data_IF_085169446900
#
_entry.id   IF_085169446900
#
_cell.length_a   1.000
_cell.length_b   1.000
_cell.length_c   1.000
_cell.angle_alpha   90.00
_cell.angle_beta   90.00
_cell.angle_gamma   90.00
#
_symmetry.space_group_name_H-M   'P 1'
#
loop_
_entity.id
_entity.type
_entity.pdbx_description
1 polymer ?
#
# COMPACT_ATOMS: atom_id res chain seq x y z
N UNK A 1 5.77 -29.45 -60.71
CA UNK A 1 5.84 -28.72 -60.11
C UNK A 1 5.08 -27.80 -59.69
N UNK A 2 3.77 -27.75 -59.28
CA UNK A 2 2.07 -27.11 -59.31
C UNK A 2 2.69 -25.75 -58.34
N UNK A 3 3.05 -24.50 -59.22
CA UNK A 3 3.08 -23.43 -58.35
C UNK A 3 2.14 -22.52 -57.49
N UNK A 4 0.97 -22.99 -57.42
CA UNK A 4 -0.31 -22.70 -56.29
C UNK A 4 0.04 -23.10 -54.99
N UNK A 5 1.32 -23.64 -54.11
CA UNK A 5 1.52 -23.80 -52.91
C UNK A 5 1.92 -22.35 -51.92
N UNK A 6 1.01 -21.00 -52.28
CA UNK A 6 1.08 -20.36 -51.37
C UNK A 6 -0.30 -19.78 -50.99
N UNK A 7 -0.07 -19.21 -49.87
CA UNK A 7 -1.21 -18.88 -49.27
C UNK A 7 -2.85 -19.46 -48.49
N UNK A 8 -2.73 -20.62 -48.03
CA UNK A 8 -3.46 -21.32 -46.97
C UNK A 8 -2.97 -20.70 -45.58
N UNK A 9 -3.76 -19.24 -45.54
CA UNK A 9 -3.92 -19.04 -44.18
C UNK A 9 -5.43 -19.63 -43.77
N UNK A 10 -4.96 -20.47 -42.20
CA UNK A 10 -6.19 -20.92 -41.59
C UNK A 10 -7.15 -19.77 -41.61
N UNK A 11 -8.39 -19.61 -41.48
CA UNK A 11 -9.70 -19.04 -41.11
C UNK A 11 -9.16 -18.27 -39.84
N UNK A 12 -9.19 -17.01 -39.16
CA UNK A 12 -9.33 -16.81 -38.21
C UNK A 12 -10.43 -17.15 -37.39
N UNK A 13 -10.44 -17.42 -36.58
CA UNK A 13 -11.75 -18.26 -35.98
C UNK A 13 -12.63 -16.77 -35.49
N UNK A 14 -13.37 -16.59 -36.67
CA UNK A 14 -14.65 -15.59 -36.41
C UNK A 14 -14.66 -15.85 -34.60
N UNK A 15 -14.58 -14.64 -33.60
CA UNK A 15 -15.02 -14.24 -32.20
C UNK A 15 -16.82 -14.75 -32.13
N UNK A 16 -17.14 -15.63 -31.66
CA UNK A 16 -18.74 -16.06 -31.12
C UNK A 16 -19.56 -14.97 -30.49
N UNK A 17 -19.48 -13.40 -31.05
CA UNK A 17 -20.21 -12.11 -30.88
C UNK A 17 -21.91 -12.89 -29.84
N UNK A 18 -23.04 -13.55 -30.33
CA UNK A 18 -24.06 -13.96 -30.26
C UNK A 18 -23.44 -14.27 -28.39
N UNK A 19 -22.43 -15.22 -28.45
CA UNK A 19 -22.33 -15.92 -27.19
C UNK A 19 -21.64 -14.57 -26.07
N UNK A 20 -21.09 -14.07 -26.97
CA UNK A 20 -20.37 -12.90 -25.81
C UNK A 20 -21.10 -11.73 -25.22
N UNK A 21 -22.24 -11.39 -25.99
CA UNK A 21 -23.47 -10.62 -26.01
C UNK A 21 -24.49 -11.37 -24.87
N UNK A 22 -24.40 -12.54 -25.21
CA UNK A 22 -25.58 -13.76 -24.03
C UNK A 22 -24.52 -13.18 -22.72
N UNK A 23 -23.24 -13.82 -23.19
CA UNK A 23 -22.92 -13.58 -21.21
C UNK A 23 -22.92 -12.03 -20.94
N UNK A 24 -22.37 -11.28 -21.38
CA UNK A 24 -22.22 -9.59 -21.06
C UNK A 24 -23.72 -9.55 -20.10
N UNK A 25 -24.86 -9.92 -20.68
CA UNK A 25 -25.75 -9.97 -20.25
C UNK A 25 -26.01 -10.12 -19.38
N UNK A 26 -25.82 -11.56 -18.75
CA UNK A 26 -26.10 -12.16 -17.97
C UNK A 26 -24.73 -11.96 -16.73
N UNK A 27 -23.73 -11.10 -16.59
CA UNK A 27 -22.82 -10.79 -15.96
C UNK A 27 -23.47 -9.00 -15.43
N UNK A 28 -23.77 -8.88 -16.34
CA UNK A 28 -24.26 -7.13 -15.97
C UNK A 28 -26.02 -7.49 -14.99
N UNK A 29 -26.41 -8.21 -15.29
CA UNK A 29 -28.29 -8.48 -14.54
C UNK A 29 -27.75 -9.65 -13.76
N UNK A 30 -26.51 -9.98 -13.16
CA UNK A 30 -26.23 -10.93 -11.98
C UNK A 30 -26.98 -12.07 -12.04
N UNK A 31 -27.01 -12.66 -13.56
CA UNK A 31 -27.53 -14.13 -13.61
C UNK A 31 -26.98 -15.38 -13.62
N UNK A 32 -26.79 -16.00 -12.57
CA UNK A 32 -26.20 -16.65 -11.83
C UNK A 32 -24.63 -16.58 -11.71
N UNK A 33 -24.07 -15.28 -11.74
CA UNK A 33 -22.97 -14.92 -11.52
C UNK A 33 -23.35 -14.15 -9.89
N UNK A 34 -21.65 -13.85 -9.31
CA UNK A 34 -21.02 -12.81 -7.95
C UNK A 34 -20.26 -11.69 -8.69
N UNK A 35 -20.54 -11.03 -7.83
CA UNK A 35 -19.51 -9.75 -8.17
C UNK A 35 -17.99 -9.87 -8.29
N UNK A 36 -17.83 -10.65 -7.72
CA UNK A 36 -16.24 -11.47 -7.84
C UNK A 36 -15.98 -12.29 -9.24
N UNK A 37 -17.18 -12.86 -9.70
CA UNK A 37 -17.12 -13.36 -11.13
C UNK A 37 -16.66 -12.60 -12.14
N UNK A 38 -17.01 -11.57 -12.43
CA UNK A 38 -17.29 -10.42 -13.54
C UNK A 38 -15.72 -10.16 -13.47
N UNK A 39 -15.22 -9.25 -12.63
CA UNK A 39 -13.60 -8.72 -12.46
C UNK A 39 -12.74 -10.23 -13.48
N UNK A 40 -13.12 -11.54 -13.22
CA UNK A 40 -12.63 -12.02 -13.90
C UNK A 40 -12.97 -12.79 -15.14
N UNK A 41 -14.07 -12.40 -15.45
CA UNK A 41 -13.90 -12.51 -17.27
C UNK A 41 -13.78 -11.49 -18.26
N UNK A 42 -13.85 -10.04 -17.34
CA UNK A 42 -13.38 -9.25 -18.27
C UNK A 42 -11.89 -9.08 -18.53
N UNK A 43 -11.36 -8.93 -17.14
CA UNK A 43 -9.56 -9.17 -17.29
C UNK A 43 -8.76 -10.22 -17.77
N UNK A 44 -9.09 -11.10 -18.80
CA UNK A 44 -8.91 -12.55 -19.36
C UNK A 44 -7.60 -11.83 -20.87
N UNK A 45 -7.26 -11.99 -21.11
CA UNK A 45 -5.94 -12.13 -21.94
C UNK A 45 -6.27 -12.91 -23.35
N UNK A 46 -8.20 -12.84 -24.18
CA UNK A 46 -8.50 -13.57 -25.40
C UNK A 46 -9.21 -12.36 -26.08
N UNK A 47 -9.48 -12.72 -27.38
CA UNK A 47 -10.33 -12.12 -27.89
C UNK A 47 -12.05 -12.10 -27.95
N UNK A 48 -12.47 -13.21 -27.33
CA UNK A 48 -13.70 -13.84 -26.49
C UNK A 48 -14.16 -12.91 -25.09
N UNK A 49 -12.66 -13.01 -24.18
CA UNK A 49 -13.40 -12.13 -23.19
C UNK A 49 -12.82 -10.51 -23.49
N UNK A 50 -12.29 -9.99 -24.32
CA UNK A 50 -12.32 -8.86 -24.81
C UNK A 50 -13.96 -8.28 -25.28
N UNK A 51 -14.37 -9.17 -26.12
CA UNK A 51 -15.44 -9.12 -27.07
C UNK A 51 -16.81 -8.99 -25.79
N UNK A 52 -16.72 -10.01 -25.20
CA UNK A 52 -17.64 -9.50 -23.62
C UNK A 52 -17.94 -8.24 -22.95
N UNK A 53 -16.39 -7.72 -22.42
CA UNK A 53 -16.06 -6.67 -21.64
C UNK A 53 -16.81 -5.45 -22.77
N UNK A 54 -16.68 -4.82 -24.29
CA UNK A 54 -17.23 -4.45 -24.92
C UNK A 54 -18.80 -4.86 -24.97
N UNK A 55 -19.15 -5.49 -24.99
CA UNK A 55 -20.37 -5.62 -24.86
C UNK A 55 -21.04 -5.39 -23.15
N UNK A 56 -20.31 -5.85 -22.10
CA UNK A 56 -20.86 -5.71 -20.69
C UNK A 56 -20.83 -3.95 -20.72
N UNK A 57 -19.83 -3.45 -21.05
CA UNK A 57 -19.73 -1.78 -21.08
C UNK A 57 -20.50 -0.98 -21.69
N UNK A 58 -21.45 -1.57 -22.93
CA UNK A 58 -22.59 -1.13 -23.38
C UNK A 58 -23.62 -0.77 -22.43
N UNK A 59 -23.91 -1.69 -21.51
CA UNK A 59 -24.67 -1.11 -20.47
C UNK A 59 -24.54 -0.51 -19.65
N UNK A 60 -23.04 0.43 -19.65
CA UNK A 60 -23.34 1.87 -18.83
C UNK A 60 -23.51 2.88 -19.31
N UNK A 61 -24.01 3.64 -19.20
CA UNK A 61 -24.37 4.85 -20.02
C UNK A 61 -23.34 6.11 -19.19
N UNK A 62 -22.34 6.88 -19.59
CA UNK A 62 -21.80 7.45 -19.11
C UNK A 62 -21.90 9.03 -19.92
N UNK A 63 -22.77 9.54 -20.58
CA UNK A 63 -23.09 10.74 -21.10
C UNK A 63 -23.21 11.62 -19.98
N UNK A 64 -22.21 12.93 -20.44
CA UNK A 64 -22.27 13.92 -19.62
C UNK A 64 -21.71 13.87 -18.08
N UNK A 65 -21.52 12.33 -17.90
CA UNK A 65 -20.53 11.84 -16.25
C UNK A 65 -18.89 12.13 -16.41
N UNK A 66 -18.36 13.75 -15.63
CA UNK A 66 -17.07 13.68 -15.21
C UNK A 66 -16.17 12.09 -14.94
N UNK A 67 -15.37 12.27 -15.76
CA UNK A 67 -13.96 10.76 -15.80
C UNK A 67 -14.38 9.96 -14.19
N UNK A 68 -14.30 10.36 -12.86
CA UNK A 68 -14.30 10.05 -11.92
C UNK A 68 -15.89 9.83 -11.62
N UNK A 69 -16.86 10.19 -11.67
CA UNK A 69 -18.30 9.59 -11.71
C UNK A 69 -18.41 8.56 -12.34
N UNK A 70 -18.13 8.55 -13.56
CA UNK A 70 -18.55 7.41 -14.23
C UNK A 70 -17.57 5.96 -13.89
N UNK A 71 -16.33 6.32 -13.49
CA UNK A 71 -14.93 5.39 -12.70
C UNK A 71 -16.15 4.77 -11.34
N UNK A 72 -16.52 5.66 -10.68
CA UNK A 72 -17.77 5.16 -9.44
C UNK A 72 -18.51 4.58 -9.75
N UNK A 73 -19.54 4.82 -11.07
CA UNK A 73 -20.37 3.74 -10.89
C UNK A 73 -20.16 2.48 -11.99
N UNK A 74 -19.18 2.60 -12.19
CA UNK A 74 -18.35 1.43 -13.22
C UNK A 74 -17.80 0.66 -11.87
N UNK A 75 -16.94 1.05 -10.32
CA UNK A 75 -16.34 -0.25 -9.79
C UNK A 75 -17.57 -0.17 -8.92
N UNK A 76 -18.74 0.72 -8.68
CA UNK A 76 -19.64 -0.11 -7.87
C UNK A 76 -20.33 -1.58 -8.53
N UNK A 77 -20.03 -1.99 -9.59
CA UNK A 77 -20.72 -3.10 -9.97
C UNK A 77 -20.41 -4.09 -9.70
N UNK A 78 -18.48 -4.00 -9.69
CA UNK A 78 -17.91 -5.29 -8.88
C UNK A 78 -16.98 -5.24 -8.49
N UNK A 79 -16.35 -6.02 -7.86
CA UNK A 79 -14.61 -5.77 -6.75
C UNK A 79 -13.79 -6.30 -8.14
N UNK A 80 -12.89 -5.00 -8.01
CA UNK A 80 -11.14 -4.72 -8.95
C UNK A 80 -10.89 -5.94 -8.59
N UNK A 81 -10.87 -7.11 -8.33
CA UNK A 81 -9.65 -8.03 -7.18
C UNK A 81 -8.48 -8.65 -8.69
N UNK A 82 -7.75 -9.12 -8.64
CA UNK A 82 -6.84 -9.46 -9.71
C UNK A 82 -5.47 -9.03 -9.41
N UNK A 83 -4.39 -9.34 -9.96
CA UNK A 83 -3.32 -8.88 -10.28
C UNK A 83 -3.12 -7.55 -11.16
N UNK A 84 -1.84 -6.44 -10.96
CA UNK A 84 -2.09 -5.23 -11.52
C UNK A 84 -2.42 -5.37 -12.71
N UNK A 85 -1.99 -6.52 -14.03
CA UNK A 85 -2.11 -6.22 -15.22
C UNK A 85 -3.68 -6.59 -15.25
N UNK A 86 -4.51 -7.53 -14.29
CA UNK A 86 -5.84 -7.97 -14.89
C UNK A 86 -6.26 -6.60 -14.36
N UNK A 87 -6.12 -5.95 -13.45
CA UNK A 87 -7.31 -4.66 -13.12
C UNK A 87 -6.69 -3.78 -14.28
N UNK A 88 -5.49 -3.35 -14.85
CA UNK A 88 -5.34 -2.32 -16.13
C UNK A 88 -6.36 -3.09 -17.07
N UNK A 89 -6.62 -4.41 -17.36
CA UNK A 89 -7.40 -4.15 -18.67
C UNK A 89 -8.49 -4.20 -18.81
N UNK A 90 -9.09 -3.94 -17.00
CA UNK A 90 -10.72 -3.98 -16.79
C UNK A 90 -10.81 -2.34 -17.13
N UNK A 91 -9.85 -1.91 -16.32
CA UNK A 91 -9.77 -0.25 -17.20
C UNK A 91 -9.84 0.29 -18.12
N UNK A 92 -8.65 -0.31 -18.79
CA UNK A 92 -8.88 -0.28 -20.22
C UNK A 92 -9.97 -0.16 -20.99
N UNK A 93 -11.10 -1.36 -20.84
CA UNK A 93 -12.26 -1.40 -21.68
C UNK A 93 -13.47 -0.15 -21.08
N UNK A 94 -13.17 0.22 -19.85
CA UNK A 94 -13.75 1.33 -19.35
C UNK A 94 -12.95 2.93 -19.82
N UNK A 95 -12.36 2.54 -20.16
CA UNK A 95 -11.57 4.24 -21.05
C UNK A 95 -12.00 4.50 -22.14
N UNK A 96 -12.13 2.74 -23.20
CA UNK A 96 -12.76 2.79 -24.20
C UNK A 96 -14.31 4.02 -24.01
N UNK A 97 -14.80 3.05 -23.41
CA UNK A 97 -16.43 3.27 -23.28
C UNK A 97 -16.67 4.96 -22.82
N UNK A 98 -15.69 5.05 -21.69
CA UNK A 98 -15.86 6.95 -21.64
C UNK A 98 -16.02 7.53 -22.93
N UNK A 99 -14.60 7.21 -23.81
CA UNK A 99 -14.46 7.96 -24.67
C UNK A 99 -15.20 7.69 -25.79
N UNK A 100 -16.38 6.76 -25.62
CA UNK A 100 -17.05 6.83 -27.07
C UNK A 100 -18.46 7.47 -26.48
N UNK A 101 -18.57 7.74 -24.88
CA UNK A 101 -19.99 8.15 -24.85
C UNK A 101 -19.48 9.77 -24.70
N UNK A 102 -18.55 10.10 -24.53
CA UNK A 102 -17.76 11.60 -24.12
C UNK A 102 -16.91 11.83 -25.10
N UNK A 103 -16.75 11.77 -26.99
CA UNK A 103 -16.28 12.23 -27.68
C UNK A 103 -15.39 13.41 -27.75
N UNK A 104 -14.64 14.06 -27.52
CA UNK A 104 -13.58 15.03 -27.34
C UNK A 104 -13.59 14.93 -25.57
N UNK A 105 -13.63 14.13 -24.64
CA UNK A 105 -13.21 14.97 -23.52
C UNK A 105 -11.42 14.52 -23.08
N UNK A 106 -11.26 13.79 -23.72
CA UNK A 106 -9.29 13.72 -24.34
C UNK A 106 -8.84 13.45 -25.56
N UNK A 107 -7.66 13.49 -25.92
CA UNK A 107 -6.96 13.46 -26.87
C UNK A 107 -7.04 12.33 -27.56
N UNK A 108 -6.93 11.18 -26.59
CA UNK A 108 -6.88 9.37 -26.74
C UNK A 108 -7.57 8.73 -26.11
N UNK A 109 -8.33 7.55 -26.36
CA UNK A 109 -8.29 6.39 -25.44
C UNK A 109 -7.14 6.43 -24.42
N UNK A 110 -5.93 6.55 -24.83
CA UNK A 110 -4.45 6.44 -24.16
C UNK A 110 -4.44 7.20 -23.13
N UNK A 111 -4.62 8.36 -23.31
CA UNK A 111 -4.71 9.85 -22.55
C UNK A 111 -5.81 9.38 -21.22
N UNK A 112 -6.70 8.96 -21.64
CA UNK A 112 -7.91 8.88 -20.84
C UNK A 112 -7.75 7.60 -19.45
N UNK A 113 -7.61 6.68 -20.33
CA UNK A 113 -6.64 5.58 -19.76
C UNK A 113 -5.93 5.63 -18.20
N UNK A 114 -4.43 6.46 -19.14
CA UNK A 114 -3.50 7.16 -18.25
C UNK A 114 -4.23 8.21 -17.36
N UNK A 115 -5.13 9.09 -17.18
CA UNK A 115 -5.63 9.50 -16.61
C UNK A 115 -6.72 8.84 -15.37
N UNK A 116 -7.34 7.81 -15.77
CA UNK A 116 -8.44 6.86 -14.89
C UNK A 116 -7.06 5.98 -13.81
N UNK A 117 -5.67 5.54 -14.73
CA UNK A 117 -4.88 4.92 -13.74
C UNK A 117 -4.75 6.26 -12.64
N UNK A 118 -4.48 7.09 -13.01
CA UNK A 118 -3.83 8.22 -12.03
C UNK A 118 -4.66 8.51 -11.20
N UNK A 119 -6.02 8.38 -11.32
CA UNK A 119 -7.30 8.76 -10.29
C UNK A 119 -6.93 7.51 -9.43
N UNK A 120 -7.34 5.97 -10.19
CA UNK A 120 -6.99 5.26 -8.85
C UNK A 120 -5.71 5.02 -7.91
N UNK A 121 -4.30 5.73 -8.40
CA UNK A 121 -3.11 5.85 -7.36
C UNK A 121 -3.40 7.27 -6.27
N UNK A 122 -4.65 8.15 -7.30
CA UNK A 122 -4.42 9.52 -5.94
C UNK A 122 -5.62 8.94 -5.43
N UNK A 123 -6.65 8.29 -5.61
CA UNK A 123 -7.52 7.94 -4.62
C UNK A 123 -6.91 6.66 -2.94
N UNK A 124 -5.88 5.71 -3.81
CA UNK A 124 -5.06 4.95 -2.51
C UNK A 124 -3.81 5.72 -2.15
N UNK A 125 -3.48 7.00 -2.63
CA UNK A 125 -2.63 7.79 -2.19
C UNK A 125 -3.53 9.11 -1.01
N UNK A 126 -4.13 9.30 -1.45
CA UNK A 126 -5.59 10.26 -0.63
C UNK A 126 -6.33 9.63 0.94
N UNK A 127 -6.91 8.46 0.64
CA UNK A 127 -7.46 7.62 1.41
C UNK A 127 -6.94 6.26 2.01
N UNK A 128 -5.43 6.05 1.18
CA UNK A 128 -5.25 4.69 2.21
C UNK A 128 -4.20 5.04 3.07
N UNK A 129 -3.84 4.14 4.28
CA UNK A 129 -3.52 3.60 5.27
C UNK A 129 -2.91 3.62 5.51
N UNK A 130 -1.39 4.61 5.72
CA UNK A 130 0.19 4.27 6.01
C UNK A 130 0.25 4.98 4.78
N UNK A 131 -0.08 6.22 4.11
CA UNK A 131 0.55 7.25 3.83
C UNK A 131 0.51 8.30 4.08
N UNK A 132 2.39 8.41 4.04
CA UNK A 132 2.84 9.28 4.99
C UNK A 132 2.75 11.45 4.69
N UNK A 133 2.44 11.38 3.59
CA UNK A 133 2.66 12.75 2.86
C UNK A 133 1.33 12.42 1.64
N UNK A 134 0.12 13.06 1.74
CA UNK A 134 -0.34 12.85 0.49
C UNK A 134 -0.51 13.70 -0.23
N UNK A 135 -0.61 13.48 -1.88
CA UNK A 135 -0.19 14.19 -3.17
C UNK A 135 -0.83 15.26 -2.96
N UNK A 136 -0.62 16.67 -2.90
CA UNK A 136 -1.59 18.33 -3.18
C UNK A 136 -1.85 17.90 -4.67
N UNK A 137 -3.13 18.57 -4.53
CA UNK A 137 -3.60 19.19 -6.45
C UNK A 137 -2.52 19.64 -6.88
N UNK A 138 -1.65 20.45 -6.82
CA UNK A 138 -0.01 20.97 -7.45
C UNK A 138 0.55 19.88 -8.00
N UNK A 139 0.65 18.81 -6.97
CA UNK A 139 1.76 17.74 -7.28
C UNK A 139 0.86 17.12 -8.50
N UNK A 140 -0.15 16.51 -8.21
CA UNK A 140 -1.13 15.67 -8.65
C UNK A 140 -1.61 16.24 -10.42
N UNK A 141 -1.28 18.06 -10.65
CA UNK A 141 -1.41 18.55 -11.77
C UNK A 141 0.00 18.28 -12.25
N UNK A 142 1.06 18.78 -11.53
CA UNK A 142 2.40 18.40 -11.95
C UNK A 142 2.97 17.12 -12.83
N UNK A 143 2.57 16.15 -11.89
CA UNK A 143 2.78 14.84 -12.04
C UNK A 143 1.97 14.42 -13.69
N UNK A 144 0.80 14.44 -14.31
CA UNK A 144 -0.07 14.68 -15.15
C UNK A 144 0.25 15.51 -16.40
N UNK A 145 1.89 16.48 -16.20
CA UNK A 145 2.15 17.30 -16.74
C UNK A 145 2.22 16.09 -18.54
N UNK A 146 2.24 16.63 -19.62
CA UNK A 146 2.45 15.75 -20.87
C UNK A 146 2.10 14.63 -21.36
N UNK A 147 0.77 14.27 -20.37
CA UNK A 147 0.82 12.87 -20.26
C UNK A 147 -0.96 12.92 -21.32
N UNK A 148 -1.23 13.75 -21.76
CA UNK A 148 -2.85 13.94 -22.72
C UNK A 148 -1.44 13.60 -24.60
N UNK A 149 -1.29 12.96 -24.69
CA UNK A 149 -0.90 12.71 -25.53
C UNK A 149 0.79 13.46 -26.34
N UNK A 150 1.39 14.07 -25.44
CA UNK A 150 2.35 14.97 -25.36
C UNK A 150 1.67 16.49 -25.12
N UNK A 151 0.44 16.39 -24.64
CA UNK A 151 -0.07 17.56 -24.20
C UNK A 151 -0.67 17.82 -23.03
N UNK A 152 -0.89 18.72 -22.44
CA UNK A 152 -1.85 18.81 -20.69
C UNK A 152 -3.08 18.78 -20.78
N UNK A 153 -3.34 18.02 -19.82
CA UNK A 153 -5.02 18.00 -19.67
C UNK A 153 -5.28 19.45 -19.18
N UNK A 154 -6.12 19.87 -18.96
CA UNK A 154 -7.13 21.06 -18.71
C UNK A 154 -6.71 21.19 -17.38
N UNK A 155 -6.61 21.80 -16.56
CA UNK A 155 -5.54 21.91 -15.23
C UNK A 155 -7.12 21.90 -14.15
N UNK A 156 -8.38 22.94 -14.68
CA UNK A 156 -10.11 22.50 -14.04
C UNK A 156 -10.51 21.37 -13.86
N UNK A 157 -9.75 20.16 -15.16
CA UNK A 157 -10.83 19.41 -15.25
C UNK A 157 -10.09 18.26 -13.58
N UNK A 158 -8.55 18.58 -13.84
CA UNK A 158 -7.89 17.78 -12.83
C UNK A 158 -7.98 18.52 -11.31
N UNK A 159 -8.12 19.88 -11.10
CA UNK A 159 -8.71 20.00 -9.92
C UNK A 159 -9.87 19.38 -9.55
N UNK A 160 -11.03 19.30 -10.14
CA UNK A 160 -12.23 19.16 -10.03
C UNK A 160 -12.34 17.32 -9.89
N UNK A 161 -11.43 16.68 -10.45
CA UNK A 161 -11.35 15.10 -9.99
C UNK A 161 -10.20 14.92 -9.14
N UNK A 162 -9.33 15.99 -8.52
CA UNK A 162 -8.61 15.78 -7.78
C UNK A 162 -9.60 16.06 -5.98
N UNK A 163 -10.45 17.33 -6.04
CA UNK A 163 -11.34 17.82 -5.37
C UNK A 163 -12.39 17.00 -4.70
N UNK A 164 -12.56 16.10 -6.27
CA UNK A 164 -13.75 15.14 -6.20
C UNK A 164 -13.53 13.67 -5.24
N UNK A 165 -12.12 12.93 -5.69
CA UNK A 165 -11.58 12.00 -5.17
C UNK A 165 -11.25 12.28 -3.62
N UNK A 166 -10.59 13.82 -3.43
CA UNK A 166 -10.34 14.00 -2.10
C UNK A 166 -11.46 14.31 -1.07
N UNK A 167 -12.55 14.63 -1.69
CA UNK A 167 -13.87 14.31 -0.49
C UNK A 167 -14.77 13.07 -0.80
N UNK A 168 -14.74 12.28 -1.65
CA UNK A 168 -15.58 10.87 -1.33
C UNK A 168 -14.78 10.15 -2.08
N UNK A 169 -14.23 8.81 -1.18
CA UNK A 169 -13.40 7.84 -1.38
C UNK A 169 -14.18 6.76 -2.99
N UNK A 170 -13.52 6.30 -3.75
CA UNK A 170 -13.89 5.43 -4.51
C UNK A 170 -14.42 4.13 -3.71
N UNK A 171 -15.54 3.51 -3.59
CA UNK A 171 -16.21 2.65 -3.28
C UNK A 171 -15.81 1.36 -4.04
N UNK A 172 -15.76 0.47 -3.23
CA UNK A 172 -15.80 -0.86 -4.50
C UNK A 172 -16.97 -2.22 -3.94
N UNK A 173 -17.57 -2.41 -4.94
CA UNK A 173 -18.61 -3.54 -4.58
C UNK A 173 -18.41 -4.67 -4.24
N UNK A 174 -18.73 -4.95 -2.20
CA UNK A 174 -18.80 -6.29 -1.54
C UNK A 174 -19.36 -7.37 -2.11
N UNK A 175 -19.13 -8.40 -2.26
CA UNK A 175 -19.60 -9.62 -1.93
C UNK A 175 -20.85 -9.57 -1.02
N UNK A 176 -22.43 -9.62 -0.86
CA UNK A 176 -23.14 -9.65 0.16
C UNK A 176 -22.97 -10.83 0.91
N UNK A 177 -22.01 -11.62 1.14
CA UNK A 177 -22.26 -12.60 1.96
C UNK A 177 -21.18 -12.86 3.07
N UNK A 178 -20.44 -11.65 3.43
CA UNK A 178 -20.24 -11.61 4.65
C UNK A 178 -20.83 -11.70 6.04
N UNK A 179 -21.89 -11.35 5.83
CA UNK A 179 -23.09 -11.08 6.81
C UNK A 179 -23.75 -12.24 7.60
N UNK A 180 -23.41 -13.42 7.46
CA UNK A 180 -23.82 -14.55 8.30
C UNK A 180 -23.63 -15.32 9.21
N UNK A 181 -23.14 -14.44 10.34
CA UNK A 181 -22.67 -15.50 11.33
C UNK A 181 -22.69 -15.01 12.52
N UNK A 182 -24.18 -14.09 13.15
CA UNK A 182 -24.58 -14.29 14.41
C UNK A 182 -25.88 -13.74 14.57
N UNK A 183 -27.24 -14.01 14.39
CA UNK A 183 -28.34 -13.91 14.88
C UNK A 183 -28.25 -15.42 16.33
N UNK A 184 -28.46 -14.35 17.70
CA UNK A 184 -29.35 -14.30 18.95
C UNK A 184 -28.93 -13.06 19.41
N UNK A 185 -30.19 -12.49 19.67
CA UNK A 185 -30.88 -12.02 20.73
C UNK A 185 -30.83 -10.61 20.95
N UNK A 186 -31.34 -9.57 20.67
CA UNK A 186 -31.97 -8.46 21.20
C UNK A 186 -31.73 -7.96 22.68
N UNK A 187 -31.50 -6.80 23.17
CA UNK A 187 -32.36 -5.73 23.68
C UNK A 187 -31.02 -4.83 24.34
N UNK A 188 -31.33 -3.40 23.40
CA UNK A 188 -31.36 -1.96 24.27
C UNK A 188 -30.87 -1.14 22.75
N UNK A 189 -31.07 0.62 23.27
CA UNK A 189 -31.61 1.62 22.21
C UNK A 189 -29.84 1.80 22.02
N UNK A 190 -29.82 2.79 20.92
CA UNK A 190 -28.71 3.13 20.38
C UNK A 190 -28.17 4.00 20.86
N UNK A 191 -26.69 4.24 21.25
CA UNK A 191 -25.98 5.12 20.76
C UNK A 191 -25.17 5.63 19.78
N UNK A 192 -25.27 6.55 19.26
CA UNK A 192 -24.59 7.52 18.15
C UNK A 192 -23.73 6.36 17.41
N UNK A 193 -23.63 6.21 16.40
CA UNK A 193 -23.07 5.09 15.67
C UNK A 193 -21.53 6.19 15.39
N UNK A 194 -20.41 5.45 15.96
CA UNK A 194 -19.09 5.58 14.84
C UNK A 194 -18.92 5.53 13.76
N UNK A 195 -18.71 6.00 12.83
CA UNK A 195 -18.03 5.52 11.41
C UNK A 195 -17.60 4.32 11.22
N UNK A 196 -18.24 3.48 10.24
CA UNK A 196 -17.87 2.13 10.54
C UNK A 196 -16.13 2.29 9.59
N UNK A 197 -15.09 1.69 10.46
CA UNK A 197 -14.14 1.61 10.14
C UNK A 197 -13.60 0.59 9.40
N UNK A 198 -13.38 1.01 8.26
CA UNK A 198 -12.56 0.14 6.79
C UNK A 198 -11.51 -0.81 7.78
N UNK A 199 -11.64 -1.85 8.01
CA UNK A 199 -10.51 -2.57 8.02
C UNK A 199 -9.81 -3.15 7.17
N UNK A 200 -8.51 -2.87 7.38
CA UNK A 200 -7.34 -2.84 6.33
C UNK A 200 -6.93 -4.31 6.87
N UNK A 201 -6.78 -5.17 6.48
CA UNK A 201 -6.81 -6.79 6.80
C UNK A 201 -4.77 -6.67 6.98
N UNK A 202 -4.21 -5.68 6.12
CA UNK A 202 -2.81 -5.63 6.03
C UNK A 202 -2.38 -4.61 7.30
N UNK A 203 -3.62 -3.88 8.21
CA UNK A 203 -3.03 -2.77 8.88
C UNK A 203 -3.52 -3.81 10.61
N UNK A 204 -4.34 -4.67 10.38
CA UNK A 204 -4.72 -5.14 11.40
C UNK A 204 -3.97 -5.75 12.84
N UNK A 205 -3.77 -5.68 14.36
CA UNK A 205 -2.76 -5.97 15.25
C UNK A 205 -3.20 -7.69 14.80
N UNK A 206 -2.55 -8.81 14.33
CA UNK A 206 -2.94 -10.16 14.42
C UNK A 206 -3.52 -10.26 16.16
N UNK A 207 -4.83 -11.38 16.08
CA UNK A 207 -5.17 -11.43 17.62
C UNK A 207 -3.75 -12.26 18.47
N UNK A 208 -3.40 -11.46 19.79
CA UNK A 208 -2.71 -11.71 20.31
C UNK A 208 -2.91 -13.50 21.19
N UNK A 209 -3.71 -14.50 20.80
CA UNK A 209 -4.25 -15.70 21.10
C UNK A 209 -3.49 -16.57 19.92
N UNK A 210 -3.32 -16.14 18.45
CA UNK A 210 -2.89 -16.82 17.62
C UNK A 210 -1.56 -16.84 17.43
N UNK A 211 -0.68 -16.13 18.06
CA UNK A 211 0.52 -15.51 17.59
C UNK A 211 1.38 -16.24 18.49
N UNK A 212 2.94 -16.23 18.06
CA UNK A 212 4.13 -17.03 18.80
C UNK A 212 4.38 -15.96 19.87
N UNK A 213 4.47 -16.08 21.20
CA UNK A 213 5.24 -15.08 22.04
C UNK A 213 7.27 -15.42 22.43
N UNK A 214 7.67 -14.40 21.52
CA UNK A 214 9.32 -14.45 21.96
C UNK A 214 9.56 -14.49 22.89
N UNK A 215 8.95 -13.18 23.34
CA UNK A 215 9.81 -12.73 24.66
C UNK A 215 8.96 -11.69 25.61
N UNK A 216 8.51 -12.03 26.63
CA UNK A 216 8.15 -11.04 27.38
C UNK A 216 8.88 -10.13 28.85
N UNK A 217 8.35 -9.41 29.36
CA UNK A 217 8.86 -8.49 31.01
C UNK A 217 9.13 -7.35 31.27
N UNK A 218 9.37 -6.24 32.22
CA UNK A 218 9.01 -5.21 32.33
C UNK A 218 9.93 -4.46 31.74
N UNK A 219 9.57 -3.31 30.80
CA UNK A 219 10.16 -2.36 30.26
C UNK A 219 10.02 -0.96 30.78
N UNK A 220 11.18 -0.17 30.70
CA UNK A 220 10.23 1.29 30.77
C UNK A 220 10.29 1.72 28.92
N UNK A 221 9.11 2.64 28.57
CA UNK A 221 9.37 3.10 27.34
C UNK A 221 9.53 4.63 27.35
N UNK A 222 10.38 5.26 26.09
CA UNK A 222 9.48 6.81 25.93
C UNK A 222 9.63 7.06 24.31
N UNK A 223 8.39 7.86 23.97
CA UNK A 223 8.35 8.04 22.86
C UNK A 223 9.00 9.16 22.29
N UNK A 224 10.21 9.38 21.80
CA UNK A 224 11.17 10.01 21.02
C UNK A 224 10.74 11.15 19.64
N UNK A 225 10.53 10.02 19.30
CA UNK A 225 9.36 10.41 17.55
C UNK A 225 8.04 10.22 17.10
N UNK A 226 7.16 10.80 16.76
CA UNK A 226 5.59 9.90 16.17
C UNK A 226 6.31 9.34 14.47
N UNK A 227 5.92 8.78 13.82
CA UNK A 227 5.68 7.83 12.79
C UNK A 227 6.02 9.54 12.27
N UNK A 228 7.38 9.65 10.65
CA UNK A 228 7.45 10.53 10.09
C UNK A 228 8.48 11.51 10.69
N UNK A 229 9.15 10.99 11.60
CA UNK A 229 10.39 11.95 12.46
C UNK A 229 9.55 13.21 12.95
N UNK A 230 8.62 13.01 13.45
CA UNK A 230 8.24 14.35 13.99
C UNK A 230 8.22 14.13 15.45
N UNK A 231 8.61 15.82 15.58
CA UNK A 231 9.15 15.65 17.56
C UNK A 231 7.85 15.10 18.33
N UNK A 232 7.84 14.22 19.12
CA UNK A 232 6.87 13.70 20.22
C UNK A 232 6.26 14.98 20.89
N UNK A 233 4.82 15.44 21.07
CA UNK A 233 4.40 16.53 22.16
C UNK A 233 5.23 16.37 23.26
N UNK A 234 5.84 17.59 24.00
CA UNK A 234 6.70 17.51 25.52
C UNK A 234 6.02 16.88 26.57
N UNK A 235 4.68 16.76 26.41
CA UNK A 235 3.63 16.41 27.48
C UNK A 235 3.35 14.89 27.51
N UNK A 236 3.45 14.00 25.85
CA UNK A 236 3.70 13.01 25.51
C UNK A 236 4.90 11.86 25.81
N UNK A 237 6.28 12.64 25.86
CA UNK A 237 7.54 12.13 25.90
C UNK A 237 7.99 11.45 27.22
N UNK A 238 7.41 11.58 27.90
CA UNK A 238 7.44 10.75 29.81
C UNK A 238 7.70 9.44 29.53
N UNK A 239 8.86 9.05 30.72
CA UNK A 239 9.02 7.60 30.21
C UNK A 239 8.22 7.00 31.26
N UNK A 240 7.47 6.24 30.69
CA UNK A 240 6.35 5.03 31.15
C UNK A 240 6.85 3.87 31.54
N UNK A 241 6.52 2.92 32.47
CA UNK A 241 6.98 1.70 32.32
C UNK A 241 5.75 0.96 31.60
N UNK A 242 6.10 -0.13 31.17
CA UNK A 242 5.15 -1.18 31.09
C UNK A 242 5.34 -2.71 30.97
N UNK A 243 4.35 -3.61 31.31
CA UNK A 243 4.72 -5.25 31.12
C UNK A 243 4.63 -5.50 29.28
N UNK A 244 6.00 -5.79 28.44
CA UNK A 244 6.14 -5.93 27.37
C UNK A 244 5.34 -7.49 26.83
N UNK A 245 5.25 -7.55 25.82
CA UNK A 245 5.02 -8.83 25.36
C UNK A 245 5.47 -8.84 23.92
N UNK A 246 6.57 -9.29 23.23
CA UNK A 246 6.89 -9.39 22.17
C UNK A 246 6.25 -11.03 21.48
N UNK A 247 5.29 -10.76 20.48
CA UNK A 247 4.35 -11.61 19.71
C UNK A 247 4.28 -11.92 18.35
N UNK A 248 4.99 -12.30 17.49
CA UNK A 248 5.19 -12.30 15.76
C UNK A 248 5.77 -10.77 15.65
N UNK A 249 5.49 -10.21 14.56
CA UNK A 249 5.94 -8.32 14.34
C UNK A 249 5.48 -7.55 15.25
N UNK A 250 4.74 -7.98 16.70
CA UNK A 250 4.08 -6.73 17.33
C UNK A 250 4.89 -6.96 18.73
N UNK A 251 5.36 -5.84 19.29
CA UNK A 251 5.64 -5.66 20.78
C UNK A 251 4.42 -5.01 21.16
N UNK A 252 3.21 -5.92 22.05
CA UNK A 252 2.32 -5.51 22.54
C UNK A 252 2.62 -4.48 24.43
N UNK A 253 2.10 -3.48 24.84
CA UNK A 253 2.82 -2.97 25.76
C UNK A 253 1.64 -2.64 26.82
N UNK A 254 1.69 -3.24 27.87
CA UNK A 254 0.39 -3.67 29.19
C UNK A 254 0.78 -2.60 30.23
N UNK A 255 -0.04 -2.14 30.67
CA UNK A 255 0.01 -1.49 32.01
C UNK A 255 0.66 -2.45 33.28
N UNK A 256 0.28 -3.89 33.02
CA UNK A 256 1.09 -4.74 34.07
C UNK A 256 1.02 -5.92 33.49
N UNK A 257 0.95 -6.87 34.10
CA UNK A 257 1.04 -8.65 33.66
C UNK A 257 -0.06 -9.02 34.35
N UNK A 258 -1.11 -8.71 34.86
CA UNK A 258 -2.74 -8.95 35.11
C UNK A 258 -3.34 -8.72 33.71
N UNK A 259 -3.25 -7.05 32.97
CA UNK A 259 -3.81 -6.93 31.65
C UNK A 259 -3.00 -7.71 30.51
N UNK A 260 -2.60 -8.11 30.57
CA UNK A 260 -1.93 -9.55 29.68
C UNK A 260 -3.69 -9.66 29.16
N UNK A 261 -4.55 -10.34 30.28
CA UNK A 261 -5.51 -11.34 30.20
C UNK A 261 -7.00 -10.32 29.28
N UNK A 262 -6.71 -9.45 29.67
CA UNK A 262 -7.69 -8.32 28.55
C UNK A 262 -6.68 -8.11 27.59
N UNK A 263 -7.32 -8.36 26.46
CA UNK A 263 -6.47 -8.29 24.98
C UNK A 263 -6.49 -7.16 24.87
N UNK A 264 -7.76 -6.35 24.92
CA UNK A 264 -8.86 -5.20 24.41
C UNK A 264 -7.24 -3.99 25.09
N UNK A 265 -6.69 -3.87 26.27
CA UNK A 265 -6.07 -2.54 26.72
C UNK A 265 -4.91 -3.10 26.07
N UNK A 266 -4.33 -3.97 25.35
CA UNK A 266 -2.67 -3.93 25.19
C UNK A 266 -2.44 -3.62 23.64
N UNK A 267 -3.86 -3.54 22.73
CA UNK A 267 -3.59 -3.10 21.52
C UNK A 267 -3.91 -1.29 21.50
N UNK A 268 -4.00 -0.89 22.50
CA UNK A 268 -3.63 0.93 21.96
C UNK A 268 -2.43 0.97 22.13
N UNK A 269 -1.18 0.41 22.90
CA UNK A 269 0.18 1.01 22.80
C UNK A 269 0.83 -0.03 22.22
N UNK A 270 0.41 -1.03 21.23
CA UNK A 270 1.03 -2.11 20.55
C UNK A 270 2.17 -1.24 19.56
N UNK A 271 3.15 -1.65 19.17
CA UNK A 271 4.14 -1.15 18.57
C UNK A 271 4.65 -2.22 17.71
N UNK A 272 4.46 -2.31 16.16
CA UNK A 272 4.57 -2.95 14.90
C UNK A 272 6.28 -2.84 15.16
N UNK A 273 6.91 -4.10 15.10
CA UNK A 273 8.12 -4.59 14.70
C UNK A 273 8.31 -4.39 13.49
N UNK A 274 7.92 -5.14 12.81
CA UNK A 274 8.19 -5.25 11.02
C UNK A 274 9.14 -4.01 10.45
N UNK A 275 10.35 -4.75 9.74
CA UNK A 275 11.23 -3.81 9.40
C UNK A 275 11.98 -2.72 10.42
N UNK A 276 11.66 -3.09 12.05
CA UNK A 276 12.47 -2.41 13.24
C UNK A 276 13.57 -2.70 12.82
N UNK A 277 14.64 -1.71 13.90
CA UNK A 277 15.96 -2.03 14.06
C UNK A 277 16.13 -1.67 16.04
N UNK A 278 16.40 -2.59 16.63
CA UNK A 278 16.91 -1.93 18.05
C UNK A 278 18.59 -2.34 18.24
N UNK A 279 18.86 -0.84 18.80
CA UNK A 279 20.83 -0.48 18.82
C UNK A 279 20.90 -0.44 20.01
N UNK A 280 21.91 -0.11 21.03
CA UNK A 280 21.95 0.12 21.79
C UNK A 280 22.34 1.81 22.01
N UNK A 281 22.01 2.50 22.85
CA UNK A 281 21.28 4.01 22.37
C UNK A 281 22.74 4.67 23.16
N UNK A 282 23.85 4.42 22.67
CA UNK A 282 25.12 5.15 22.81
C UNK A 282 25.45 6.98 23.07
N UNK A 283 24.55 7.09 22.68
CA UNK A 283 24.30 8.77 22.72
C UNK A 283 23.37 9.49 23.73
N UNK A 284 22.54 8.12 24.58
CA UNK A 284 22.02 8.67 25.38
C UNK A 284 22.62 8.34 27.28
N UNK A 285 22.72 9.41 27.80
CA UNK A 285 23.73 8.93 29.03
C UNK A 285 22.78 9.40 30.44
N UNK A 286 21.65 9.43 30.27
CA UNK A 286 20.79 9.53 31.23
C UNK A 286 20.11 8.57 32.20
N UNK A 287 20.08 7.57 31.54
CA UNK A 287 19.66 6.15 32.05
C UNK A 287 20.76 5.05 31.62
N UNK A 288 21.01 3.87 32.58
CA UNK A 288 21.67 2.93 32.08
C UNK A 288 20.88 1.88 31.44
N UNK A 289 21.66 1.42 30.72
CA UNK A 289 21.11 -0.04 29.98
C UNK A 289 19.27 0.32 28.79
N UNK A 290 19.84 1.01 27.95
CA UNK A 290 18.66 2.02 27.39
C UNK A 290 18.84 1.34 25.11
N UNK A 291 18.19 1.06 24.95
CA UNK A 291 18.47 0.39 23.41
C UNK A 291 17.28 1.72 22.86
N UNK A 292 17.78 2.04 21.99
CA UNK A 292 16.63 2.44 20.71
C UNK A 292 15.99 1.29 19.90
N UNK A 293 14.80 1.87 19.66
CA UNK A 293 13.69 0.99 18.81
C UNK A 293 13.75 1.83 17.27
N UNK A 294 13.56 1.73 16.48
CA UNK A 294 13.82 2.73 14.87
C UNK A 294 12.62 1.54 14.27
N UNK A 295 11.42 2.00 14.15
CA UNK A 295 10.27 0.92 12.97
C UNK A 295 10.31 1.73 11.98
N UNK A 296 9.56 0.89 11.34
CA UNK A 296 9.82 0.90 9.54
C UNK A 296 8.97 2.59 9.11
N UNK A 297 8.05 2.88 10.11
CA UNK A 297 7.82 3.86 10.06
C UNK A 297 8.70 5.74 10.53
N UNK A 298 9.24 4.95 10.65
CA UNK A 298 10.27 6.18 11.34
C UNK A 298 9.88 6.78 12.88
N UNK A 299 9.49 5.97 13.20
CA UNK A 299 8.84 6.32 14.81
C UNK A 299 10.57 5.75 15.93
N UNK A 300 10.50 6.40 16.65
CA UNK A 300 12.15 6.45 17.48
C UNK A 300 11.70 5.96 18.82
N UNK A 301 11.69 5.05 19.86
CA UNK A 301 11.22 4.46 21.05
C UNK A 301 12.93 4.50 22.05
N UNK A 302 13.34 5.46 22.89
CA UNK A 302 14.13 4.91 23.86
C UNK A 302 13.33 3.90 25.09
N UNK A 303 14.25 2.54 25.20
CA UNK A 303 13.46 1.39 25.81
C UNK A 303 14.58 1.49 26.78
N UNK A 304 14.30 1.17 28.14
CA UNK A 304 15.18 0.91 29.03
C UNK A 304 14.45 -0.53 29.78
N UNK A 305 16.47 -1.37 29.96
CA UNK A 305 15.93 -2.58 30.62
C UNK A 305 16.52 -2.50 32.45
N UNK A 306 16.21 -3.87 32.91
CA UNK A 306 17.13 -3.94 33.91
C UNK A 306 18.41 -3.60 34.23
N UNK A 307 18.95 -4.44 32.92
CA UNK A 307 20.26 -4.60 33.14
C UNK A 307 20.88 -4.64 31.57
N UNK A 308 22.28 -4.93 31.28
CA UNK A 308 23.12 -5.02 30.38
C UNK A 308 22.53 -6.13 29.58
N UNK A 309 22.50 -7.47 30.53
CA UNK A 309 21.98 -8.80 29.55
C UNK A 309 20.44 -8.75 29.13
N UNK A 310 19.49 -8.27 29.62
CA UNK A 310 18.45 -8.10 29.35
C UNK A 310 18.13 -7.37 28.03
N UNK A 311 19.16 -6.04 28.02
CA UNK A 311 19.30 -5.10 27.13
C UNK A 311 19.46 -5.83 25.54
N UNK A 312 20.61 -6.85 25.93
CA UNK A 312 21.27 -7.35 24.61
C UNK A 312 20.32 -8.49 24.13
N UNK A 313 19.57 -9.19 25.15
CA UNK A 313 18.51 -9.78 24.70
C UNK A 313 17.30 -9.14 24.47
N UNK A 314 16.66 -8.38 24.66
CA UNK A 314 15.58 -7.80 23.79
C UNK A 314 16.22 -7.10 22.19
N UNK A 315 17.73 -6.60 22.63
CA UNK A 315 17.75 -6.24 20.56
C UNK A 315 18.16 -7.47 19.99
N UNK A 316 18.64 -8.46 20.45
CA UNK A 316 18.92 -9.72 19.54
C UNK A 316 17.42 -10.11 19.49
N UNK A 317 16.37 -10.41 19.70
CA UNK A 317 15.20 -11.19 20.02
C UNK A 317 14.05 -10.10 18.90
N UNK A 318 14.31 -8.91 19.25
CA UNK A 318 13.48 -7.84 18.33
C UNK A 318 14.04 -7.95 16.74
N UNK A 319 15.43 -8.16 16.82
CA UNK A 319 16.51 -7.86 15.23
C UNK A 319 15.89 -9.26 14.37
N UNK A 320 16.48 -9.89 15.50
CA UNK A 320 15.77 -11.69 15.34
C UNK A 320 14.58 -11.82 14.23
N UNK A 321 13.32 -11.67 15.03
CA UNK A 321 12.21 -11.36 15.06
C UNK A 321 11.51 -10.87 13.46
N UNK A 322 12.34 -9.18 13.56
CA UNK A 322 11.73 -8.42 12.56
C UNK A 322 12.64 -9.02 11.31
N UNK A 323 14.21 -9.60 11.11
CA UNK A 323 14.62 -10.14 10.17
C UNK A 323 14.31 -11.54 9.78
N UNK A 324 13.55 -11.84 10.48
CA UNK A 324 13.24 -13.42 10.01
C UNK A 324 11.35 -13.69 9.80
N UNK A 325 10.70 -12.62 10.31
CA UNK A 325 9.40 -12.71 9.70
C UNK A 325 9.07 -11.09 8.93
N UNK A 326 9.98 -10.71 8.53
CA UNK A 326 9.55 -9.22 7.59
C UNK A 326 9.52 -9.77 6.23
N UNK A 327 8.28 -9.80 5.38
CA UNK A 327 8.73 -9.34 4.30
C UNK A 327 9.50 -8.78 3.54
N UNK A 328 10.12 -8.98 2.44
CA UNK A 328 10.94 -8.55 1.52
C UNK A 328 10.32 -6.79 1.33
N UNK A 329 11.33 -5.83 0.97
CA UNK A 329 10.73 -4.19 0.66
C UNK A 329 10.21 -4.40 -0.75
N UNK A 330 9.22 -3.93 -0.74
CA UNK A 330 7.97 -3.83 -2.36
C UNK A 330 9.66 -2.75 -3.03
N UNK A 331 9.49 -3.38 -4.63
CA UNK A 331 10.03 -2.65 -5.64
C UNK A 331 9.51 -1.41 -5.62
N UNK A 332 10.23 -0.22 -6.09
CA UNK A 332 10.15 0.59 -5.81
C UNK A 332 8.96 1.28 -7.50
N UNK A 333 8.10 2.12 -7.03
CA UNK A 333 7.10 2.40 -8.58
C UNK A 333 7.98 2.68 -9.71
N UNK A 334 8.00 1.76 -11.00
CA UNK A 334 8.00 2.04 -12.17
C UNK A 334 7.42 3.30 -13.13
N UNK A 335 7.92 4.37 -13.13
CA UNK A 335 7.55 5.54 -13.50
C UNK A 335 8.55 7.00 -13.51
N UNK A 336 8.39 7.72 -14.17
CA UNK A 336 9.71 8.91 -14.90
C UNK A 336 9.87 9.90 -13.58
N UNK A 337 9.66 9.25 -12.07
CA UNK A 337 9.85 10.21 -10.96
C UNK A 337 11.52 10.67 -10.75
N UNK A 338 11.37 12.16 -10.73
CA UNK A 338 12.70 12.48 -10.83
C UNK A 338 12.70 12.87 -9.33
N UNK A 339 12.32 12.53 -8.17
CA UNK A 339 12.22 12.60 -6.76
C UNK A 339 12.45 11.44 -6.27
N UNK A 340 13.75 11.78 -4.66
CA UNK A 340 13.31 11.21 -4.46
C UNK A 340 12.26 9.92 -3.29
N UNK A 341 12.12 9.09 -3.56
CA UNK A 341 10.76 7.94 -2.18
C UNK A 341 11.82 6.91 -1.72
N UNK A 342 10.84 6.73 -0.46
CA UNK A 342 11.43 5.53 0.43
C UNK A 342 10.54 4.20 0.18
N UNK A 343 11.68 3.51 0.08
CA UNK A 343 10.90 1.94 -0.38
C UNK A 343 9.75 1.62 0.34
N UNK A 344 8.79 1.14 -0.30
CA UNK A 344 7.93 0.52 1.02
C UNK A 344 8.03 -0.73 1.42
N UNK A 345 8.04 -0.65 2.88
CA UNK A 345 8.25 -1.76 3.87
C UNK A 345 6.87 -2.32 4.21
N UNK A 346 6.25 -3.51 3.93
CA UNK A 346 4.79 -4.41 3.76
C UNK A 346 5.14 -4.33 5.40
N UNK A 347 3.95 -4.19 6.31
CA UNK A 347 3.97 -5.12 7.33
C UNK A 347 3.08 -6.69 7.64
N UNK A 348 3.10 -7.26 6.41
CA UNK A 348 2.97 -9.14 5.93
C UNK A 348 4.08 -9.59 6.51
N UNK A 349 3.94 -10.84 6.47
CA UNK A 349 4.74 -12.30 7.08
C UNK A 349 5.59 -12.28 5.56
N UNK A 350 6.52 -12.63 5.85
CA UNK A 350 8.02 -13.68 4.27
C UNK A 350 7.30 -14.88 4.32
N UNK A 351 7.85 -14.56 2.66
CA UNK A 351 7.07 -16.17 2.52
C UNK A 351 8.39 -16.82 2.10
N UNK A 352 9.54 -16.26 2.52
CA UNK A 352 11.05 -16.90 2.51
C UNK A 352 11.25 -17.61 3.80
N UNK A 353 11.89 -18.60 3.31
CA UNK A 353 12.81 -19.16 4.50
C UNK A 353 14.10 -18.63 4.74
N UNK A 354 14.41 -19.05 6.21
CA UNK A 354 15.21 -18.62 6.81
C UNK A 354 16.58 -18.09 6.22
N UNK A 355 17.24 -19.00 5.42
CA UNK A 355 18.19 -19.26 4.27
C UNK A 355 18.22 -18.42 3.19
N UNK A 356 16.60 -18.16 2.61
CA UNK A 356 16.26 -17.21 1.42
C UNK A 356 16.29 -15.58 1.97
N UNK A 357 15.69 -15.99 3.26
CA UNK A 357 15.33 -14.05 3.95
C UNK A 357 17.40 -13.38 4.19
N UNK A 358 18.34 -15.02 4.56
CA UNK A 358 19.32 -13.99 5.29
C UNK A 358 20.26 -14.10 3.54
N UNK A 359 19.98 -14.44 2.57
CA UNK A 359 20.49 -14.38 1.64
C UNK A 359 19.74 -12.93 0.71
N UNK A 360 18.18 -12.66 1.08
CA UNK A 360 17.81 -11.49 0.78
C UNK A 360 18.42 -10.36 1.60
N UNK A 361 18.50 -10.29 2.53
CA UNK A 361 19.57 -9.61 3.77
C UNK A 361 20.64 -8.97 3.05
N UNK A 362 21.45 -10.18 3.04
CA UNK A 362 22.62 -10.05 2.80
C UNK A 362 22.67 -9.21 1.30
N UNK A 363 22.03 -9.78 -0.32
CA UNK A 363 22.23 -8.99 -1.01
C UNK A 363 21.64 -7.21 -1.32
N UNK A 364 20.41 -7.36 0.37
CA UNK A 364 19.98 -5.72 0.31
C UNK A 364 21.13 -5.29 1.08
N UNK A 365 21.57 -5.60 1.66
CA UNK A 365 23.41 -4.76 2.37
C UNK A 365 23.98 -4.74 1.33
N UNK A 366 24.35 -5.39 0.19
CA UNK A 366 25.49 -4.99 -0.82
C UNK A 366 25.06 -4.18 -1.55
N UNK A 367 23.30 -4.23 -2.17
CA UNK A 367 22.44 -3.28 -2.39
C UNK A 367 22.93 -1.36 -2.21
N UNK A 368 22.48 -2.03 -1.32
CA UNK A 368 22.46 -0.13 -0.17
C UNK A 368 23.90 0.14 0.10
N UNK A 369 24.28 -0.44 0.35
CA UNK A 369 25.72 -0.05 0.16
C UNK A 369 26.77 0.12 -0.92
N UNK A 370 26.42 -0.43 -2.07
CA UNK A 370 26.99 0.16 -3.73
C UNK A 370 25.99 1.93 -3.65
N UNK A 371 24.89 1.67 -3.52
CA UNK A 371 23.95 2.93 -3.90
C UNK A 371 24.20 4.18 -2.91
N UNK A 372 24.74 3.85 -1.82
CA UNK A 372 25.56 4.87 -0.72
C UNK A 372 26.46 5.29 -1.01
N UNK A 373 27.59 4.43 -1.99
CA UNK A 373 28.92 4.72 -2.59
C UNK A 373 28.76 5.45 -4.08
N UNK A 374 27.52 5.16 -4.99
CA UNK A 374 27.58 5.85 -5.74
C UNK A 374 26.22 7.24 -5.54
N UNK A 375 25.82 7.45 -4.58
CA UNK A 375 24.88 8.57 -4.16
C UNK A 375 25.99 9.41 -4.03
N UNK A 376 27.01 9.22 -3.27
CA UNK A 376 28.14 10.04 -2.69
C UNK A 376 29.39 10.56 -4.12
N UNK A 377 28.98 9.97 -4.78
CA UNK A 377 30.30 10.40 -5.80
C UNK A 377 29.71 11.49 -6.70
N UNK A 378 28.55 11.66 -6.91
CA UNK A 378 27.57 12.43 -7.91
C UNK A 378 26.86 14.32 -6.61
N UNK A 379 27.37 14.48 -5.93
CA UNK A 379 26.83 15.27 -5.11
C UNK A 379 25.92 16.50 -5.98
N UNK A 380 25.14 17.14 -5.64
CA UNK A 380 24.78 18.47 -6.46
C UNK A 380 25.87 19.51 -6.43
N UNK A 381 25.63 19.85 -7.77
CA UNK A 381 26.83 21.14 -8.29
C UNK A 381 25.94 22.89 -7.59
N UNK A 382 27.26 22.95 -7.26
CA UNK A 382 27.05 24.07 -6.33
C UNK A 382 26.40 25.50 -7.39
N UNK A 383 25.12 25.68 -6.68
CA UNK A 383 24.09 26.90 -7.25
C UNK A 383 22.84 25.82 -7.99
N UNK A 384 23.06 24.43 -7.30
CA UNK A 384 21.57 23.84 -7.48
C UNK A 384 20.48 24.20 -6.95
N UNK A 385 19.67 23.92 -7.59
CA UNK A 385 17.94 24.22 -6.94
C UNK A 385 18.12 23.65 -5.52
N UNK A 386 17.22 24.71 -4.31
CA UNK A 386 17.31 23.80 -3.12
C UNK A 386 16.69 22.56 -3.04
N UNK A 387 15.38 22.37 -4.12
CA UNK A 387 15.12 21.06 -4.13
C UNK A 387 15.77 19.76 -4.54
N UNK A 388 16.92 20.14 -5.19
CA UNK A 388 17.73 18.80 -5.54
C UNK A 388 18.70 18.85 -4.16
N UNK A 389 18.91 19.61 -3.60
CA UNK A 389 20.18 19.70 -2.00
C UNK A 389 19.48 18.58 -1.72
N UNK A 390 17.92 19.06 -1.23
CA UNK A 390 17.31 18.71 -0.21
C UNK A 390 16.82 17.02 -0.51
N UNK A 391 16.88 16.92 -1.89
CA UNK A 391 16.49 15.25 -2.25
C UNK A 391 17.64 14.83 -2.51
N UNK A 392 18.75 15.26 -2.52
CA UNK A 392 20.01 14.49 -2.24
C UNK A 392 20.11 14.54 -0.87
N UNK A 393 19.75 15.08 0.17
CA UNK A 393 20.18 14.77 1.57
C UNK A 393 19.13 13.80 2.48
N UNK A 394 18.34 13.61 1.89
CA UNK A 394 16.74 12.81 2.34
C UNK A 394 17.36 11.66 1.31
N UNK A 395 17.99 11.77 0.59
CA UNK A 395 18.22 10.20 -0.24
C UNK A 395 19.41 9.72 0.58
N UNK A 396 20.57 10.30 0.74
CA UNK A 396 21.79 10.15 1.66
C UNK A 396 21.29 9.94 3.42
N UNK A 397 20.26 10.61 3.36
CA UNK A 397 20.10 9.93 5.02
C UNK A 397 19.11 8.79 5.49
N UNK A 398 18.54 8.54 4.18
CA UNK A 398 17.88 6.79 3.78
C UNK A 398 18.88 5.78 3.59
N UNK A 399 19.78 5.75 3.12
CA UNK A 399 21.02 5.06 2.68
C UNK A 399 21.66 4.78 3.57
N UNK A 400 21.88 6.01 4.31
CA UNK A 400 22.86 5.30 5.79
C UNK A 400 21.65 5.49 6.87
N UNK A 401 20.54 5.14 6.39
CA UNK A 401 19.94 4.19 7.65
C UNK A 401 19.50 3.39 7.57
N UNK A 402 18.98 2.87 6.01
CA UNK A 402 19.52 1.27 5.75
C UNK A 402 20.67 0.10 5.96
N UNK A 403 21.94 1.10 5.32
CA UNK A 403 22.98 0.71 5.40
C UNK A 403 22.95 -0.12 7.08
N UNK A 404 22.46 0.82 7.93
CA UNK A 404 23.07 0.17 9.46
C UNK A 404 21.37 -0.73 9.52
N UNK A 405 20.76 -0.93 9.16
CA UNK A 405 19.52 -2.13 9.34
C UNK A 405 20.33 -3.52 8.74
N UNK A 406 20.79 -3.11 7.86
CA UNK A 406 21.47 -4.53 7.08
C UNK A 406 22.70 -5.00 7.65
N UNK A 407 23.52 -3.75 8.15
CA UNK A 407 25.04 -4.45 8.98
C UNK A 407 24.88 -5.29 10.54
N UNK A 408 23.73 -4.91 11.11
CA UNK A 408 23.49 -5.53 12.26
C UNK A 408 22.40 -6.48 12.28
N UNK A 409 22.26 -7.23 11.12
CA UNK A 409 21.19 -8.84 11.25
C UNK A 409 22.64 -9.69 10.60
#
# INVERSE_FOLDING_TARGET
>A
MDPNLLDYQPPTKSVDQPSAHRLAKRLFHMDGFKKSDIARHLSKKNDFSSLVAEEYLKYFDFEDDTLDMALRKFLSQFSLIGETQERERVLDHFSRRYMECNPRSFNSVDACHTLTCAIMLLNTDLHGQGIRKRMTCSEFIENLAELNDGENFYKEVLKCIYHAIKTDQIEWAVDDDEDDTSQVEETLPPPSQPAVSLHNPYLDIPDPSQTTEYKNGYIMRKCCKEPDSRKTPLGKRGWKVFYSSLRDMVLYLYKDQHSKSQLVDGTQNAIRIHHCLASKATDYTKKQHVFRLETADWAEYLIQTSDSKELQSWIDTINYVAASLSAPALPNAVGSQKKFQRQLLPATYSKLNLREQLESHSNKAHEIEKDLHEHRQFPPEKGSKARIIQDYIEKESYLEHEARFTTLL
#
